data_IF_121065173559
#
_entry.id   IF_121065173559
#
_cell.length_a   1.000
_cell.length_b   1.000
_cell.length_c   1.000
_cell.angle_alpha   90.00
_cell.angle_beta   90.00
_cell.angle_gamma   90.00
#
_symmetry.space_group_name_H-M   'P 1'
#
loop_
_entity.id
_entity.type
_entity.pdbx_description
1 polymer ?
#
# COMPACT_ATOMS: atom_id res chain seq x y z
N UNK A 1 14.09 -12.50 14.68
CA UNK A 1 13.70 -12.20 13.35
C UNK A 1 12.13 -11.78 13.24
N UNK A 2 11.81 -9.98 13.29
CA UNK A 2 10.50 -9.60 13.21
C UNK A 2 9.54 -10.44 12.59
N UNK A 3 8.60 -10.13 12.84
CA UNK A 3 6.99 -10.53 12.29
C UNK A 3 6.39 -9.29 11.46
N UNK A 4 6.28 -9.87 10.57
CA UNK A 4 5.29 -9.38 9.45
C UNK A 4 4.01 -9.64 8.74
N UNK A 5 3.10 -8.91 8.83
CA UNK A 5 1.88 -8.95 7.80
C UNK A 5 1.61 -7.76 6.96
N UNK A 6 1.23 -7.90 5.38
CA UNK A 6 0.49 -7.66 4.46
C UNK A 6 -0.97 -7.93 4.74
N UNK A 7 -1.65 -6.03 4.08
CA UNK A 7 -2.63 -5.84 3.96
C UNK A 7 -3.09 -5.22 2.77
N UNK A 8 -4.36 -5.31 2.35
CA UNK A 8 -4.78 -4.42 0.67
C UNK A 8 -6.32 -4.84 1.13
N UNK A 9 -6.62 -3.75 0.10
CA UNK A 9 -8.08 -3.68 -0.22
C UNK A 9 -8.60 -3.37 -1.22
N UNK A 10 -9.72 -3.68 -1.46
CA UNK A 10 -10.44 -3.44 -2.96
C UNK A 10 -11.96 -3.79 -2.89
N UNK A 11 -12.44 -3.46 -3.68
CA UNK A 11 -13.91 -3.54 -4.47
C UNK A 11 -14.11 -4.71 -5.00
N UNK A 12 -15.29 -5.00 -5.07
CA UNK A 12 -15.93 -6.37 -6.06
C UNK A 12 -15.68 -6.14 -7.79
N UNK A 13 -14.93 -5.14 -7.91
CA UNK A 13 -14.89 -4.84 -9.59
C UNK A 13 -12.72 -5.21 -9.68
N UNK A 14 -12.33 -4.57 -8.23
CA UNK A 14 -11.22 -4.70 -8.28
C UNK A 14 -10.99 -5.85 -7.87
N UNK A 15 -11.63 -6.79 -7.26
CA UNK A 15 -11.07 -8.45 -7.04
C UNK A 15 -11.08 -9.16 -8.29
N UNK A 16 -12.30 -8.37 -8.92
CA UNK A 16 -12.28 -9.86 -10.28
C UNK A 16 -11.24 -9.18 -11.67
N UNK A 17 -10.63 -8.07 -11.44
CA UNK A 17 -9.84 -7.18 -12.33
C UNK A 17 -8.38 -7.91 -11.89
N UNK A 18 -7.98 -7.87 -10.23
CA UNK A 18 -6.44 -7.83 -10.14
C UNK A 18 -6.48 -8.61 -8.70
N UNK A 19 -7.40 -8.35 -7.76
CA UNK A 19 -6.95 -8.98 -6.64
C UNK A 19 -7.06 -10.75 -6.12
N UNK A 20 -7.62 -11.21 -7.26
CA UNK A 20 -7.41 -12.95 -7.32
C UNK A 20 -6.06 -12.95 -7.56
N UNK A 21 -6.06 -11.99 -8.60
CA UNK A 21 -4.22 -12.61 -8.83
C UNK A 21 -3.04 -12.09 -8.09
N UNK A 22 -3.34 -11.07 -7.44
CA UNK A 22 -2.44 -10.55 -6.09
C UNK A 22 -2.40 -11.64 -5.14
N UNK A 23 -3.59 -11.86 -4.78
CA UNK A 23 -3.68 -12.77 -3.39
C UNK A 23 -3.18 -14.40 -3.86
N UNK A 24 -3.18 -14.86 -5.21
CA UNK A 24 -2.54 -15.74 -5.80
C UNK A 24 -1.37 -15.72 -5.50
N UNK A 25 -0.60 -14.94 -5.95
CA UNK A 25 0.59 -14.42 -6.14
C UNK A 25 1.43 -14.63 -5.16
N UNK A 26 0.59 -13.81 -4.16
CA UNK A 26 0.87 -13.54 -2.78
C UNK A 26 1.61 -15.17 -1.84
N UNK A 27 0.55 -16.01 -2.30
CA UNK A 27 0.38 -17.43 -1.83
C UNK A 27 1.57 -17.87 -2.63
N UNK A 28 2.24 -17.95 -3.65
CA UNK A 28 2.88 -18.77 -4.27
C UNK A 28 4.73 -18.16 -3.72
N UNK A 29 4.85 -17.12 -3.75
CA UNK A 29 5.95 -16.61 -3.71
C UNK A 29 6.29 -15.64 -2.29
N UNK A 30 5.12 -15.51 -1.22
CA UNK A 30 5.55 -14.81 0.07
C UNK A 30 6.01 -16.32 0.87
N UNK A 31 6.66 -15.88 2.44
CA UNK A 31 6.96 -17.04 3.09
C UNK A 31 5.81 -17.17 4.14
N UNK A 32 5.81 -18.44 4.23
CA UNK A 32 4.72 -19.06 4.79
C UNK A 32 4.44 -18.59 6.26
N UNK A 33 5.47 -17.73 6.72
CA UNK A 33 4.97 -16.86 8.09
C UNK A 33 4.29 -15.46 8.08
N UNK A 34 4.57 -15.06 6.39
CA UNK A 34 3.95 -13.66 6.50
C UNK A 34 2.32 -13.68 5.99
N UNK A 35 1.61 -13.56 7.33
CA UNK A 35 0.12 -13.13 7.44
C UNK A 35 -0.30 -12.16 6.29
N UNK A 36 -1.35 -12.56 5.39
CA UNK A 36 -2.02 -11.35 4.64
C UNK A 36 -3.65 -11.42 4.85
N UNK A 37 -3.84 -10.18 5.45
CA UNK A 37 -4.93 -9.38 5.32
C UNK A 37 -5.71 -8.65 4.44
N UNK A 38 -7.14 -9.00 4.06
CA UNK A 38 -7.82 -8.35 3.15
C UNK A 38 -8.89 -7.87 3.77
N UNK A 39 -9.04 -6.72 3.32
CA UNK A 39 -9.98 -5.77 3.40
C UNK A 39 -11.40 -5.85 2.56
N UNK A 40 -12.32 -6.37 2.09
CA UNK A 40 -13.49 -6.43 1.64
C UNK A 40 -14.07 -4.97 1.71
N UNK A 41 -14.41 -4.26 0.28
CA UNK A 41 -14.69 -2.70 0.10
C UNK A 41 -16.64 -3.50 -0.55
N UNK A 42 -17.37 -4.51 -0.16
CA UNK A 42 -18.66 -4.91 -0.34
C UNK A 42 -18.97 -6.17 -0.87
N UNK A 43 -17.82 -7.11 -1.34
CA UNK A 43 -18.12 -8.63 -1.42
C UNK A 43 -17.77 -9.81 -0.23
N UNK A 44 -18.68 -10.83 -0.21
CA UNK A 44 -18.89 -11.44 0.95
C UNK A 44 -17.32 -12.63 0.75
N UNK A 45 -17.08 -13.01 -0.31
CA UNK A 45 -16.42 -14.54 -0.01
C UNK A 45 -15.10 -14.03 -1.03
N UNK A 46 -14.14 -14.69 -0.75
CA UNK A 46 -12.95 -14.90 -1.52
C UNK A 46 -12.77 -16.50 -1.31
N UNK A 47 -12.81 -17.03 -2.95
CA UNK A 47 -12.84 -18.57 -3.51
C UNK A 47 -11.13 -18.96 -3.54
N UNK A 48 -10.88 -18.23 -2.08
CA UNK A 48 -9.27 -19.03 -2.02
C UNK A 48 -8.55 -18.83 -0.54
N UNK A 49 -7.98 -20.21 0.14
CA UNK A 49 -7.74 -19.86 1.28
C UNK A 49 -6.73 -19.07 1.50
N UNK A 50 -6.30 -18.79 2.83
CA UNK A 50 -4.96 -18.06 3.09
C UNK A 50 -5.38 -16.49 3.53
N UNK A 51 -5.68 -15.85 3.32
CA UNK A 51 -5.91 -14.42 3.73
C UNK A 51 -7.02 -14.25 5.11
N UNK A 52 -6.52 -13.75 5.86
CA UNK A 52 -7.94 -13.14 6.46
C UNK A 52 -8.73 -11.99 6.09
N UNK A 53 -10.30 -12.28 5.79
CA UNK A 53 -10.67 -11.32 5.15
C UNK A 53 -11.75 -10.67 6.50
N UNK A 54 -11.55 -8.80 5.94
CA UNK A 54 -12.30 -7.86 7.19
C UNK A 54 -13.33 -7.17 6.06
N UNK A 55 -14.55 -7.16 6.64
CA UNK A 55 -15.30 -6.10 5.87
C UNK A 55 -14.94 -4.61 6.14
N UNK A 56 -14.62 -3.69 5.51
CA UNK A 56 -14.17 -2.33 5.51
C UNK A 56 -15.04 -1.73 6.48
N UNK A 57 -16.05 -1.16 5.52
CA UNK A 57 -17.27 -0.81 5.96
C UNK A 57 -17.21 -0.81 7.88
N UNK A 58 -17.48 -2.18 8.46
CA UNK A 58 -17.59 -2.80 9.66
C UNK A 58 -15.73 -2.51 10.20
N UNK A 59 -15.14 -2.66 10.23
CA UNK A 59 -13.94 -2.58 10.99
C UNK A 59 -13.89 -0.98 11.48
N UNK A 60 -13.99 -0.21 9.75
CA UNK A 60 -13.76 1.28 10.15
C UNK A 60 -15.12 2.39 9.53
N UNK A 61 -16.15 2.31 10.55
CA UNK A 61 -17.74 2.90 10.33
C UNK A 61 -17.18 4.76 10.24
N UNK A 62 -16.18 5.39 10.37
CA UNK A 62 -15.35 6.32 9.82
C UNK A 62 -15.72 6.97 8.49
N UNK A 63 -15.60 5.51 8.01
CA UNK A 63 -15.24 5.52 6.34
C UNK A 63 -17.01 5.91 5.60
N UNK A 64 -17.90 5.20 5.86
CA UNK A 64 -19.04 5.44 5.50
C UNK A 64 -19.57 7.27 5.62
N UNK A 65 -19.38 7.09 6.80
CA UNK A 65 -19.30 8.81 7.33
C UNK A 65 -18.45 9.82 6.46
N UNK A 66 -17.29 9.45 6.29
CA UNK A 66 -16.72 10.24 5.65
C UNK A 66 -17.04 10.50 3.60
N UNK A 67 -17.51 9.26 3.13
CA UNK A 67 -18.15 9.04 2.15
C UNK A 67 -19.14 9.47 2.20
N UNK A 68 -20.13 9.63 2.71
CA UNK A 68 -21.75 10.34 3.04
C UNK A 68 -21.51 11.82 2.87
N UNK A 69 -20.71 12.34 3.64
CA UNK A 69 -20.09 13.53 3.77
C UNK A 69 -19.30 14.09 2.54
N UNK A 70 -18.61 13.32 1.45
CA UNK A 70 -18.14 13.89 0.55
C UNK A 70 -18.12 13.28 -0.68
N UNK A 71 -19.05 12.27 -1.36
CA UNK A 71 -19.29 11.57 -2.03
C UNK A 71 -20.26 12.23 -3.26
N UNK A 72 -20.30 13.52 -2.95
CA UNK A 72 -20.92 14.18 -4.03
C UNK A 72 -19.64 15.32 -5.12
N UNK A 73 -18.64 14.81 -4.29
CA UNK A 73 -17.59 15.95 -5.00
C UNK A 73 -17.85 15.55 -6.63
N UNK A 74 -17.49 16.56 -7.45
CA UNK A 74 -17.31 16.05 -8.86
C UNK A 74 -15.71 15.05 -8.96
N UNK A 75 -16.04 13.89 -9.66
CA UNK A 75 -13.83 13.79 -9.95
C UNK A 75 -13.56 14.61 -10.77
N UNK A 76 -12.44 14.99 -10.57
CA UNK A 76 -11.21 15.86 -11.63
C UNK A 76 -10.42 14.99 -12.03
N UNK A 77 -9.50 14.02 -11.37
CA UNK A 77 -8.42 13.75 -11.50
C UNK A 77 -8.46 13.37 -10.19
N UNK A 78 -7.18 11.54 -10.36
CA UNK A 78 -6.92 11.22 -8.97
C UNK A 78 -6.64 12.08 -7.96
N UNK A 79 -5.73 12.83 -7.67
CA UNK A 79 -5.20 13.64 -7.46
C UNK A 79 -5.96 14.44 -5.76
N UNK A 80 -7.55 14.67 -6.16
CA UNK A 80 -8.03 14.95 -5.50
C UNK A 80 -8.96 14.01 -5.46
N UNK A 81 -9.64 12.85 -5.45
CA UNK A 81 -10.29 11.80 -5.11
C UNK A 81 -10.62 11.00 -4.00
N UNK A 82 -10.31 12.20 -2.99
CA UNK A 82 -10.38 11.77 -1.51
C UNK A 82 -11.38 10.24 -1.24
N UNK A 83 -11.95 10.15 -1.61
CA UNK A 83 -13.48 9.43 -1.10
C UNK A 83 -12.84 7.98 -1.75
N UNK A 84 -12.10 7.56 -2.97
CA UNK A 84 -11.26 6.64 -3.59
C UNK A 84 -10.04 6.12 -2.44
N UNK A 85 -9.43 7.42 -2.16
CA UNK A 85 -8.32 7.09 -1.27
C UNK A 85 -8.32 6.39 0.00
N UNK A 86 -9.94 7.22 0.58
CA UNK A 86 -10.02 6.92 2.34
C UNK A 86 -10.35 5.43 2.76
N UNK A 87 -10.56 4.79 1.26
CA UNK A 87 -10.47 3.15 1.49
C UNK A 87 -9.49 2.67 2.03
N UNK A 88 -8.41 3.16 1.37
CA UNK A 88 -6.82 2.73 2.17
C UNK A 88 -6.70 2.96 3.11
N UNK A 89 -6.60 4.52 3.46
CA UNK A 89 -6.49 4.82 5.02
C UNK A 89 -6.91 4.19 5.88
N UNK A 90 -8.29 3.77 6.04
CA UNK A 90 -9.29 3.27 6.67
C UNK A 90 -8.40 2.09 6.79
N UNK A 91 -8.55 1.00 6.03
CA UNK A 91 -7.62 -0.62 5.94
C UNK A 91 -6.70 -0.12 6.44
N UNK A 92 -5.66 0.43 6.18
CA UNK A 92 -4.06 0.34 6.91
C UNK A 92 -4.28 0.89 8.56
N UNK A 93 -5.13 1.96 8.98
CA UNK A 93 -5.21 2.79 9.99
C UNK A 93 -6.38 1.48 10.96
N UNK A 94 -7.21 0.54 10.68
CA UNK A 94 -7.44 -0.49 11.71
C UNK A 94 -6.62 -1.68 11.35
N UNK A 95 -6.00 -2.16 10.37
CA UNK A 95 -5.06 -3.06 10.40
C UNK A 95 -3.62 -2.67 11.37
N UNK A 96 -3.20 -1.23 11.39
CA UNK A 96 -2.19 -0.65 12.13
C UNK A 96 -2.32 -0.87 13.85
N UNK A 97 -3.69 -0.90 14.21
CA UNK A 97 -4.05 -1.07 15.71
C UNK A 97 -4.30 -2.38 15.88
N UNK A 98 -4.97 -2.87 15.31
CA UNK A 98 -5.27 -4.72 15.50
C UNK A 98 -4.65 -5.56 15.09
N UNK A 99 -3.69 -5.77 13.66
CA UNK A 99 -2.51 -6.87 13.53
C UNK A 99 -1.50 -6.86 14.84
N UNK A 100 -1.38 -7.55 15.51
CA UNK A 100 -0.11 -8.02 16.36
C UNK A 100 1.10 -8.73 15.55
N UNK A 101 1.61 -7.54 15.19
CA UNK A 101 3.12 -7.76 14.11
C UNK A 101 3.95 -6.89 14.54
N UNK A 102 5.22 -6.90 14.30
CA UNK A 102 6.07 -6.03 14.42
C UNK A 102 6.40 -5.19 13.38
N UNK A 103 6.44 -5.37 12.01
CA UNK A 103 6.24 -4.70 10.89
C UNK A 103 4.87 -4.81 10.14
N UNK A 104 3.89 -3.63 9.96
CA UNK A 104 2.88 -3.57 8.94
C UNK A 104 3.34 -3.36 7.52
N UNK A 105 3.06 -4.38 6.21
CA UNK A 105 3.17 -4.13 4.75
C UNK A 105 1.92 -3.59 4.63
N UNK A 106 1.88 -2.51 3.86
CA UNK A 106 0.88 -2.08 2.56
C UNK A 106 1.23 -2.73 1.46
N UNK A 107 0.19 -3.39 0.64
CA UNK A 107 -0.02 -3.93 -0.42
C UNK A 107 -1.12 -3.83 -1.09
N UNK A 108 -0.80 -2.44 -2.24
CA UNK A 108 -1.82 -1.78 -3.32
C UNK A 108 -2.08 -3.69 -4.04
N UNK A 109 -3.87 -3.80 -3.95
CA UNK A 109 -3.98 -4.90 -4.95
C UNK A 109 -3.97 -5.72 -6.13
N UNK A 110 -2.95 -4.35 -6.98
CA UNK A 110 -2.69 -4.39 -8.53
C UNK A 110 -1.31 -4.72 -8.44
N UNK A 111 -0.48 -4.88 -7.30
CA UNK A 111 0.64 -5.52 -7.27
C UNK A 111 0.56 -7.14 -7.38
N UNK A 112 1.75 -7.43 -8.72
CA UNK A 112 1.68 -8.95 -9.11
C UNK A 112 2.90 -9.51 -8.20
N UNK A 113 3.27 -10.48 -7.22
CA UNK A 113 4.28 -11.11 -6.87
C UNK A 113 4.81 -11.83 -8.26
N UNK A 114 5.96 -11.99 -8.71
CA UNK A 114 6.19 -12.68 -9.82
C UNK A 114 7.37 -13.61 -9.95
N UNK A 115 8.46 -13.59 -8.44
CA UNK A 115 9.15 -14.29 -7.77
C UNK A 115 9.32 -14.20 -6.26
N UNK A 116 9.63 -15.63 -5.75
CA UNK A 116 9.50 -15.60 -4.56
C UNK A 116 10.80 -14.69 -3.49
N UNK A 117 10.64 -14.08 -2.64
CA UNK A 117 10.93 -13.39 -1.58
C UNK A 117 11.43 -14.04 -0.10
N UNK A 118 12.62 -14.48 0.26
CA UNK A 118 12.17 -14.57 1.81
C UNK A 118 12.12 -13.41 2.43
N UNK A 119 11.96 -14.24 4.12
CA UNK A 119 12.04 -13.10 5.08
C UNK A 119 13.14 -12.60 5.43
N UNK A 120 14.76 -12.64 4.93
CA UNK A 120 15.53 -11.65 4.76
C UNK A 120 15.64 -10.56 3.65
N UNK A 121 14.53 -10.93 2.78
CA UNK A 121 14.43 -9.82 1.87
C UNK A 121 13.41 -9.11 2.03
N UNK A 122 12.28 -9.61 3.44
CA UNK A 122 11.87 -8.52 3.75
C UNK A 122 12.87 -7.59 4.70
N UNK A 123 13.02 -7.91 5.43
CA UNK A 123 13.99 -7.39 6.71
C UNK A 123 14.83 -6.40 6.49
N UNK A 124 15.27 -6.41 4.71
CA UNK A 124 16.32 -5.84 4.28
C UNK A 124 15.47 -4.41 3.80
N UNK A 125 14.16 -4.58 3.47
CA UNK A 125 13.33 -3.28 3.39
C UNK A 125 12.63 -2.92 4.08
N UNK A 126 12.76 -3.34 5.30
CA UNK A 126 11.67 -2.96 6.78
C UNK A 126 12.54 -1.52 7.37
N UNK A 127 11.75 -0.88 7.92
CA UNK A 127 12.41 0.50 8.47
C UNK A 127 13.67 -0.19 9.35
N UNK A 128 14.60 0.84 10.02
CA UNK A 128 15.93 0.62 10.74
C UNK A 128 15.66 1.14 11.88
N UNK A 129 16.55 0.88 12.97
CA UNK A 129 15.87 1.60 14.33
C UNK A 129 15.72 3.21 14.53
N UNK A 130 14.73 3.40 15.11
CA UNK A 130 14.39 4.54 14.66
C UNK A 130 13.48 5.23 13.64
N UNK A 131 13.30 4.36 12.73
CA UNK A 131 12.75 4.82 11.28
C UNK A 131 10.95 4.54 11.74
N UNK A 132 10.41 4.81 11.24
CA UNK A 132 8.96 4.21 11.11
C UNK A 132 8.70 3.72 10.12
N UNK A 133 8.88 4.23 8.60
CA UNK A 133 8.42 3.94 7.63
C UNK A 133 9.58 3.41 6.49
N UNK A 134 9.47 2.55 5.57
CA UNK A 134 9.72 2.37 4.55
C UNK A 134 8.88 2.98 3.65
N UNK A 135 9.37 3.30 2.36
CA UNK A 135 8.43 3.67 1.23
C UNK A 135 9.09 3.88 -0.21
N UNK A 136 8.14 3.99 -1.34
CA UNK A 136 8.99 4.42 -2.30
C UNK A 136 8.98 5.68 -2.78
N UNK A 137 9.86 6.39 -2.23
CA UNK A 137 10.39 7.69 -2.94
C UNK A 137 10.24 8.14 -4.02
N UNK A 138 9.77 8.90 -4.29
CA UNK A 138 10.24 9.45 -5.49
C UNK A 138 10.74 11.57 -5.54
N UNK A 139 11.72 11.57 -6.37
CA UNK A 139 12.73 12.45 -6.21
C UNK A 139 12.20 13.93 -6.67
N UNK A 140 11.14 13.73 -7.53
CA UNK A 140 10.18 15.14 -8.04
C UNK A 140 8.66 15.37 -7.85
N UNK A 141 8.64 14.37 -6.57
CA UNK A 141 7.24 14.35 -6.69
C UNK A 141 7.19 13.40 -5.00
N UNK A 142 5.20 13.58 -4.49
CA UNK A 142 5.13 12.34 -3.78
C UNK A 142 5.64 11.39 -3.60
N UNK A 143 5.80 10.58 -2.46
CA UNK A 143 5.96 9.18 -2.49
C UNK A 143 5.28 7.96 -3.48
N UNK A 144 5.49 7.09 -4.03
CA UNK A 144 4.55 6.20 -4.79
C UNK A 144 4.30 5.37 -3.48
N UNK A 145 2.95 5.52 -2.85
CA UNK A 145 1.95 4.33 -1.91
C UNK A 145 2.04 2.86 -2.03
N UNK A 146 2.01 2.33 -3.71
CA UNK A 146 1.76 0.84 -3.61
C UNK A 146 2.23 0.00 -2.71
N UNK A 147 3.83 0.06 -2.18
CA UNK A 147 3.81 -0.36 -1.30
C UNK A 147 4.67 0.12 -0.28
N UNK A 148 4.81 0.25 0.87
CA UNK A 148 5.27 0.24 2.20
C UNK A 148 5.28 -0.36 3.24
N UNK A 149 6.19 -0.40 4.05
CA UNK A 149 6.13 -0.74 5.47
C UNK A 149 5.91 0.15 6.64
N UNK A 150 5.39 -0.25 7.48
CA UNK A 150 5.25 0.49 9.58
C UNK A 150 6.19 -0.30 10.06
N UNK A 151 6.49 0.53 11.07
CA UNK A 151 7.36 -0.20 11.92
C UNK A 151 6.30 0.00 13.24
N UNK A 152 5.52 -0.93 13.80
CA UNK A 152 4.35 -1.04 14.91
C UNK A 152 4.92 -0.64 16.20
N UNK A 153 6.55 -0.76 16.62
CA UNK A 153 7.16 -1.12 17.87
C UNK A 153 7.80 0.42 17.53
N UNK A 154 7.68 1.31 16.76
CA UNK A 154 7.86 3.07 16.76
C UNK A 154 7.34 3.33 18.25
N UNK A 155 8.29 3.91 18.62
CA UNK A 155 7.21 5.18 20.00
C UNK A 155 5.97 5.97 19.45
N UNK A 156 6.19 6.25 18.11
CA UNK A 156 5.62 7.62 17.56
C UNK A 156 3.77 6.70 16.37
N UNK A 157 3.86 5.34 16.72
CA UNK A 157 3.40 4.31 15.51
C UNK A 157 1.69 4.87 16.03
N UNK A 158 1.54 5.02 17.19
CA UNK A 158 0.09 5.01 17.51
C UNK A 158 -0.37 6.95 16.95
N UNK A 159 0.74 7.79 17.19
CA UNK A 159 0.66 9.05 17.31
C UNK A 159 0.19 9.08 15.44
N UNK A 160 1.35 8.76 14.84
CA UNK A 160 0.88 8.67 13.22
C UNK A 160 0.09 8.22 12.83
N UNK A 161 -0.76 6.94 12.99
CA UNK A 161 -1.84 6.69 12.93
C UNK A 161 -2.71 7.30 13.19
N UNK A 162 -3.00 7.98 14.47
CA UNK A 162 -4.09 8.49 14.80
C UNK A 162 -4.29 9.79 13.72
N UNK A 163 -2.75 10.20 13.15
CA UNK A 163 -2.82 11.20 12.85
C UNK A 163 -3.20 11.83 11.36
N UNK A 164 -2.82 10.44 10.67
CA UNK A 164 -3.40 9.74 9.56
C UNK A 164 -5.09 9.48 9.26
N UNK A 165 -5.40 8.70 9.88
CA UNK A 165 -6.75 9.21 10.29
C UNK A 165 -7.84 10.23 10.39
N UNK A 166 -7.41 11.16 10.93
CA UNK A 166 -7.70 11.81 11.73
C UNK A 166 -7.81 13.11 10.29
N UNK A 167 -6.79 12.93 9.17
CA UNK A 167 -6.86 13.42 8.32
C UNK A 167 -8.34 13.51 7.13
N UNK A 168 -8.69 12.21 7.26
CA UNK A 168 -9.92 12.01 6.68
C UNK A 168 -11.33 12.29 7.87
N UNK A 169 -10.65 11.80 9.30
CA UNK A 169 -12.60 12.21 10.03
C UNK A 169 -13.04 13.46 10.28
N UNK A 170 -11.40 14.41 10.41
CA UNK A 170 -11.43 15.27 10.49
C UNK A 170 -11.78 16.60 9.29
N UNK A 171 -11.52 16.18 8.32
CA UNK A 171 -11.45 16.41 6.49
C UNK A 171 -10.35 17.84 6.86
N UNK A 172 -8.96 17.06 7.45
CA UNK A 172 -7.96 18.24 7.43
C UNK A 172 -7.15 17.91 5.67
N UNK A 173 -7.99 16.78 5.33
CA UNK A 173 -6.64 17.15 4.08
C UNK A 173 -6.99 18.13 2.99
N UNK A 174 -8.41 18.58 3.02
CA UNK A 174 -9.01 19.79 2.26
C UNK A 174 -8.33 21.02 2.33
N UNK A 175 -6.97 20.96 3.57
CA UNK A 175 -6.21 22.24 3.93
C UNK A 175 -5.21 22.21 3.15
N UNK A 176 -4.96 20.56 2.15
CA UNK A 176 -3.40 20.42 1.28
C UNK A 176 -3.55 20.63 -0.06
N UNK A 177 -3.00 20.62 -1.03
CA UNK A 177 -2.81 20.80 -2.25
C UNK A 177 -3.44 19.60 -2.87
N UNK A 178 -3.43 18.51 -2.45
CA UNK A 178 -3.89 17.19 -3.21
C UNK A 178 -4.75 16.37 -1.90
N UNK A 179 -5.26 15.17 -2.16
CA UNK A 179 -6.20 14.29 -1.20
C UNK A 179 -5.86 12.90 -1.43
N UNK A 180 -5.06 12.43 -2.37
CA UNK A 180 -4.95 10.88 -2.53
C UNK A 180 -3.79 10.41 -1.14
N UNK A 181 -3.96 9.17 -1.19
CA UNK A 181 -3.28 8.22 -0.06
C UNK A 181 -2.07 9.53 0.45
N UNK A 182 -1.06 8.81 -0.75
CA UNK A 182 0.53 9.11 -0.93
C UNK A 182 1.01 10.71 -0.48
N UNK A 183 0.12 11.61 -0.93
CA UNK A 183 0.28 12.96 -0.42
C UNK A 183 0.65 12.70 1.05
N UNK A 184 -1.13 12.50 1.61
CA UNK A 184 -1.70 12.65 2.56
C UNK A 184 -0.66 12.29 3.77
N UNK A 185 -0.25 11.17 3.27
CA UNK A 185 0.87 10.15 4.32
C UNK A 185 2.12 10.77 4.59
N UNK A 186 2.94 11.26 3.07
CA UNK A 186 3.69 12.22 3.17
C UNK A 186 3.66 13.45 4.30
N UNK A 187 2.31 14.70 4.15
CA UNK A 187 1.87 15.28 4.94
C UNK A 187 2.19 15.14 6.46
N UNK A 188 1.68 13.55 6.59
CA UNK A 188 2.13 13.36 8.14
C UNK A 188 3.11 12.58 8.71
N UNK A 189 4.12 12.11 7.59
CA UNK A 189 5.27 11.74 8.39
C UNK A 189 5.97 12.91 8.54
N UNK A 190 6.13 14.01 7.03
CA UNK A 190 7.01 15.45 7.49
C UNK A 190 6.95 16.20 8.50
N UNK A 191 5.35 16.39 8.90
CA UNK A 191 5.09 17.25 10.29
C UNK A 191 5.18 16.48 11.16
N UNK A 192 5.45 15.22 11.73
CA UNK A 192 6.08 14.58 12.89
C UNK A 192 7.49 14.56 12.64
N UNK A 193 8.55 14.58 11.74
CA UNK A 193 9.57 14.84 11.77
C UNK A 193 10.03 13.31 12.03
N UNK A 194 9.83 12.31 11.99
CA UNK A 194 10.21 10.93 12.52
C UNK A 194 11.30 10.28 11.25
N UNK A 195 12.40 10.06 11.40
CA UNK A 195 13.13 9.04 10.31
C UNK A 195 12.52 8.49 9.51
N UNK A 196 12.81 8.04 8.36
CA UNK A 196 12.24 7.18 7.20
C UNK A 196 13.32 6.90 6.33
N UNK A 197 13.00 5.98 5.45
CA UNK A 197 14.15 4.71 4.33
C UNK A 197 13.33 5.06 3.01
N UNK A 198 14.02 5.07 2.36
CA UNK A 198 13.18 5.13 0.81
C UNK A 198 13.96 3.61 0.46
N UNK A 199 12.84 3.09 -0.45
CA UNK A 199 13.42 1.48 -0.44
C UNK A 199 13.21 1.87 -2.04
N UNK A 200 13.40 2.63 -3.11
CA UNK A 200 12.93 2.94 -4.20
C UNK A 200 14.65 2.34 -5.04
N UNK A 201 16.02 2.43 -4.23
CA UNK A 201 16.96 2.45 -5.15
C UNK A 201 17.10 3.75 -5.85
N UNK A 202 17.72 3.12 -6.86
CA UNK A 202 17.89 4.11 -8.40
C UNK A 202 16.44 4.76 -8.88
N UNK A 203 15.60 3.63 -8.96
CA UNK A 203 14.12 3.62 -8.96
C UNK A 203 13.65 5.01 -8.55
N UNK A 204 13.94 5.45 -7.54
CA UNK A 204 13.52 6.91 -7.68
C UNK A 204 13.20 8.15 -8.50
N UNK A 205 13.95 7.72 -9.47
CA UNK A 205 13.94 9.23 -9.93
C UNK A 205 13.17 8.74 -11.84
N UNK A 206 12.40 7.83 -11.22
CA UNK A 206 11.62 7.47 -12.29
C UNK A 206 9.87 7.10 -11.93
N UNK A 207 8.90 7.64 -12.76
CA UNK A 207 7.65 7.56 -12.18
C UNK A 207 6.94 5.99 -11.51
N UNK A 208 7.69 5.56 -11.92
CA UNK A 208 7.35 3.56 -11.37
C UNK A 208 8.57 3.56 -10.55
N UNK A 209 9.00 3.99 -9.37
CA UNK A 209 9.72 2.93 -8.10
C UNK A 209 9.92 1.60 -8.17
N UNK A 210 8.73 1.23 -8.35
CA UNK A 210 8.80 -0.14 -7.64
C UNK A 210 9.57 -1.16 -8.62
N UNK A 211 9.00 -1.09 -9.91
CA UNK A 211 9.56 -1.88 -11.35
C UNK A 211 11.16 -1.77 -11.46
N UNK A 212 11.47 0.00 -11.30
CA UNK A 212 12.35 0.19 -11.62
C UNK A 212 13.57 -0.01 -10.47
N UNK A 213 13.11 -0.40 -9.46
CA UNK A 213 14.41 -0.32 -8.21
C UNK A 213 14.34 -1.65 -8.21
N UNK A 214 15.00 -2.34 -6.17
CA UNK A 214 15.15 -3.35 -6.11
C UNK A 214 13.58 -4.15 -5.70
N UNK A 215 12.34 -3.75 -5.56
CA UNK A 215 11.56 -4.19 -5.30
C UNK A 215 10.84 -5.18 -6.93
N UNK A 216 11.27 -4.44 -7.71
CA UNK A 216 10.86 -5.44 -9.28
C UNK A 216 11.52 -6.95 -9.10
N UNK A 217 12.45 -6.92 -8.62
CA UNK A 217 12.91 -8.66 -8.54
C UNK A 217 11.95 -9.21 -7.78
N UNK A 218 10.90 -8.99 -7.58
CA UNK A 218 9.69 -9.61 -7.12
C UNK A 218 8.55 -9.00 -7.51
N UNK A 219 8.29 -7.80 -7.60
CA UNK A 219 6.70 -7.54 -7.78
C UNK A 219 7.22 -6.66 -8.84
N UNK A 220 5.53 -6.65 -9.57
CA UNK A 220 5.29 -6.02 -10.59
C UNK A 220 3.68 -5.15 -10.46
N UNK A 221 3.98 -3.40 -10.14
CA UNK A 221 2.65 -2.81 -9.81
C UNK A 221 2.22 -2.38 -11.03
N UNK A 222 0.93 -3.01 -11.33
CA UNK A 222 0.03 -3.15 -12.43
C UNK A 222 -0.72 -1.84 -12.62
N UNK A 223 -0.04 -0.55 -13.06
CA UNK A 223 -0.67 0.31 -12.78
C UNK A 223 -1.30 0.98 -14.40
N UNK A 224 -2.65 1.66 -13.78
CA UNK A 224 -3.53 2.24 -15.36
C UNK A 224 -4.19 0.49 -15.41
N UNK A 225 -3.42 0.71 -17.16
CA UNK A 225 -4.12 -0.50 -18.04
C UNK A 225 -3.42 -1.40 -18.10
N UNK A 226 -2.62 -1.47 -17.37
CA UNK A 226 -1.27 -3.07 -16.78
C UNK A 226 -2.14 -3.82 -16.48
N UNK A 227 -3.19 -3.18 -15.20
CA UNK A 227 -4.42 -3.88 -14.39
C UNK A 227 -4.80 -5.05 -15.23
N UNK A 228 -5.34 -4.70 -16.55
CA UNK A 228 -6.20 -5.80 -17.67
C UNK A 228 -5.38 -6.31 -18.21
N UNK A 229 -3.75 -6.10 -18.73
CA UNK A 229 -2.74 -6.76 -19.61
C UNK A 229 -2.15 -7.59 -18.54
N UNK A 230 -1.92 -7.25 -17.05
CA UNK A 230 -1.98 -8.78 -16.35
C UNK A 230 -0.06 -8.62 -15.93
N UNK A 231 0.59 -7.67 -16.60
CA UNK A 231 2.17 -7.12 -16.90
C UNK A 231 2.56 -5.99 -17.08
N UNK A 232 3.32 -5.19 -16.40
CA UNK A 232 3.92 -3.45 -16.66
C UNK A 232 4.54 -4.09 -18.48
N UNK A 233 4.22 -2.83 -18.98
CA UNK A 233 5.38 -3.11 -20.49
C UNK A 233 6.67 -2.28 -20.23
N UNK A 234 7.68 -3.05 -21.35
CA UNK A 234 9.22 -3.09 -21.38
C UNK A 234 9.32 -1.07 -21.48
N UNK A 235 8.03 -0.73 -22.42
CA UNK A 235 8.51 0.83 -22.41
C UNK A 235 8.57 1.68 -20.37
N UNK A 236 8.11 0.99 -19.71
CA UNK A 236 7.88 1.28 -18.08
C UNK A 236 9.15 0.85 -17.44
N UNK A 237 9.70 0.34 -17.90
CA UNK A 237 11.20 -0.25 -17.48
C UNK A 237 12.45 1.10 -18.14
N UNK A 238 12.89 1.48 -17.31
CA UNK A 238 13.80 2.45 -17.69
C UNK A 238 15.21 2.24 -16.74
N UNK A 239 15.29 0.86 -16.37
CA UNK A 239 16.95 0.02 -15.86
C UNK A 239 16.56 -1.13 -16.78
N UNK A 240 17.64 -1.89 -16.94
CA UNK A 240 17.88 -2.99 -17.56
C UNK A 240 17.56 -4.20 -16.41
N UNK A 241 16.86 -5.09 -16.93
CA UNK A 241 16.20 -6.10 -15.89
C UNK A 241 16.61 -7.64 -15.96
N UNK A 242 17.55 -8.41 -15.10
CA UNK A 242 17.53 -9.82 -16.17
C UNK A 242 16.64 -10.91 -15.30
N UNK A 243 15.70 -10.60 -14.80
CA UNK A 243 14.83 -11.66 -13.92
C UNK A 243 14.09 -12.30 -15.30
N UNK A 244 13.67 -13.61 -15.40
CA UNK A 244 12.53 -14.16 -16.01
C UNK A 244 11.70 -13.37 -16.51
N UNK A 245 10.74 -13.16 -15.09
CA UNK A 245 9.32 -12.12 -15.58
C UNK A 245 9.60 -10.82 -16.59
N UNK A 246 10.53 -10.50 -16.89
CA UNK A 246 10.84 -9.23 -17.14
C UNK A 246 11.07 -9.28 -18.91
N UNK A 247 11.97 -10.91 -19.36
CA UNK A 247 12.10 -10.86 -20.72
C UNK A 247 10.61 -11.28 -21.43
#
# INVERSE_FOLDING_TARGET
MRTFCAVSTFNAAGLELYGRRMVSSFREHWPEEVGLRVYSEGWGLLDCWGPEIVHLASASPWLNEFKARHGHRTFRDFRWDAVRFSHKVAAVCHAARTIDVDVLIWLDGDIVTHASLTIEDLEGLAPRDGEWISWLYRQDMYPECGFYMLDRRHPEHDRLIASLEAMYMQDLLYGLAEYHDSYVLRHVVEAARVPWRSISGKGGTTSHPLINGPLGQWFDHLKGNRKREGRSRPADLKVARSEGYWK
#
